data_IF_165058909062
#
_entry.id   IF_165058909062
#
_cell.length_a   1.000
_cell.length_b   1.000
_cell.length_c   1.000
_cell.angle_alpha   90.00
_cell.angle_beta   90.00
_cell.angle_gamma   90.00
#
_symmetry.space_group_name_H-M   'P 1'
#
loop_
_entity.id
_entity.type
_entity.pdbx_description
1 polymer ?
#
# COMPACT_ATOMS: atom_id res chain seq x y z
N UNK A 1 -30.11 21.67 27.79
CA UNK A 1 -31.01 20.13 27.53
C UNK A 1 -30.53 19.53 28.81
N UNK A 2 -31.88 19.07 29.13
CA UNK A 2 -32.05 18.30 30.27
C UNK A 2 -31.82 16.95 29.48
N UNK A 3 -30.72 16.17 30.13
CA UNK A 3 -30.59 15.30 30.06
C UNK A 3 -31.26 14.18 31.29
N UNK A 4 -32.72 13.46 30.67
CA UNK A 4 -33.17 12.39 31.33
C UNK A 4 -32.80 11.32 32.16
N UNK A 5 -32.60 11.10 33.20
CA UNK A 5 -31.51 9.49 33.65
C UNK A 5 -32.09 8.85 32.50
N UNK A 6 -31.16 7.99 32.08
CA UNK A 6 -31.34 6.66 31.92
C UNK A 6 -32.53 5.64 32.56
N UNK A 7 -33.20 4.51 32.27
CA UNK A 7 -34.06 4.41 33.02
C UNK A 7 -33.14 3.01 33.77
N UNK A 8 -33.45 2.58 34.91
CA UNK A 8 -32.37 1.21 35.52
C UNK A 8 -32.33 0.04 34.93
N UNK A 9 -33.64 0.26 34.40
CA UNK A 9 -33.12 -0.83 33.31
C UNK A 9 -32.88 -1.13 32.16
N UNK A 10 -32.58 0.22 31.65
CA UNK A 10 -31.31 0.09 30.58
C UNK A 10 -30.19 0.32 30.73
N UNK A 11 -29.46 0.23 32.13
CA UNK A 11 -28.22 0.13 32.98
C UNK A 11 -27.93 -1.12 32.22
N UNK A 12 -28.17 -2.32 32.69
CA UNK A 12 -27.65 -3.73 32.38
C UNK A 12 -27.22 -4.09 30.55
N UNK A 13 -28.49 -3.56 30.27
CA UNK A 13 -28.52 -3.34 28.51
C UNK A 13 -27.12 -2.76 28.02
N UNK A 14 -27.11 -1.67 28.51
CA UNK A 14 -26.01 -0.89 27.94
C UNK A 14 -24.65 -1.52 29.12
N UNK A 15 -24.20 -1.68 29.70
CA UNK A 15 -23.29 -2.45 30.03
C UNK A 15 -22.88 -3.65 29.37
N UNK A 16 -23.84 -4.85 29.30
CA UNK A 16 -23.87 -5.80 28.36
C UNK A 16 -23.18 -5.57 26.88
N UNK A 17 -24.07 -4.25 26.30
CA UNK A 17 -23.52 -4.19 24.96
C UNK A 17 -22.37 -3.28 25.02
N UNK A 18 -21.91 -2.53 25.56
CA UNK A 18 -20.52 -2.20 25.90
C UNK A 18 -19.19 -2.81 25.83
N UNK A 19 -19.32 -3.53 26.91
CA UNK A 19 -18.75 -5.30 27.25
C UNK A 19 -18.06 -5.77 25.87
N UNK A 20 -19.94 -6.22 25.21
CA UNK A 20 -19.72 -6.80 23.74
C UNK A 20 -19.01 -6.09 22.85
N UNK A 21 -18.57 -4.82 22.95
CA UNK A 21 -18.09 -3.96 21.36
C UNK A 21 -16.90 -3.76 22.06
N UNK A 22 -16.33 -3.21 23.45
CA UNK A 22 -14.70 -3.93 24.13
C UNK A 22 -14.16 -4.91 23.70
N UNK A 23 -14.82 -6.17 24.22
CA UNK A 23 -14.14 -7.56 23.39
C UNK A 23 -14.10 -7.57 21.86
N UNK A 24 -15.25 -7.35 21.29
CA UNK A 24 -15.07 -7.18 19.92
C UNK A 24 -13.77 -6.67 19.04
N UNK A 25 -13.78 -5.11 19.57
CA UNK A 25 -12.53 -4.32 19.51
C UNK A 25 -11.48 -5.17 19.92
N UNK A 26 -11.23 -5.27 21.56
CA UNK A 26 -10.22 -5.86 22.11
C UNK A 26 -9.84 -6.97 20.99
N UNK A 27 -10.20 -8.26 20.16
CA UNK A 27 -10.55 -8.91 19.32
C UNK A 27 -9.81 -8.80 17.75
N UNK A 28 -10.37 -7.89 17.48
CA UNK A 28 -10.30 -7.23 16.42
C UNK A 28 -8.47 -6.64 16.18
N UNK A 29 -8.49 -6.15 16.90
CA UNK A 29 -7.23 -5.36 17.44
C UNK A 29 -5.73 -6.36 17.48
N UNK A 30 -5.94 -7.58 17.81
CA UNK A 30 -5.10 -8.61 17.73
C UNK A 30 -5.16 -9.49 16.49
N UNK A 31 -6.28 -9.16 15.79
CA UNK A 31 -6.27 -10.45 14.92
C UNK A 31 -5.98 -10.17 13.21
N UNK A 32 -6.53 -8.54 13.19
CA UNK A 32 -6.77 -8.07 11.93
C UNK A 32 -6.57 -6.28 12.42
N UNK A 33 -5.46 -6.05 13.28
CA UNK A 33 -4.99 -4.75 13.44
C UNK A 33 -5.42 -3.93 11.92
N UNK A 34 -4.63 -4.49 11.16
CA UNK A 34 -4.79 -3.76 9.35
C UNK A 34 -6.39 -3.02 9.16
N UNK A 35 -7.33 -4.13 9.21
CA UNK A 35 -8.99 -3.53 9.46
C UNK A 35 -9.33 -2.88 10.28
N UNK A 36 -9.07 -2.18 11.42
CA UNK A 36 -9.32 -1.46 12.36
C UNK A 36 -8.65 0.00 12.57
N UNK A 37 -7.06 -0.31 12.92
CA UNK A 37 -6.35 1.40 13.07
C UNK A 37 -4.92 0.97 12.90
N UNK A 38 -4.26 -0.14 11.88
CA UNK A 38 -3.27 -0.07 12.02
C UNK A 38 -2.79 -0.66 10.28
N UNK A 39 -3.44 0.05 9.20
CA UNK A 39 -3.68 0.20 7.57
C UNK A 39 -2.72 -0.75 6.95
N UNK A 40 -1.41 -0.52 7.61
CA UNK A 40 0.07 -1.08 7.01
C UNK A 40 0.68 0.30 6.95
N UNK A 41 2.04 -0.24 6.40
CA UNK A 41 3.01 1.25 5.94
C UNK A 41 2.46 1.81 4.78
N UNK A 42 3.06 3.47 4.75
CA UNK A 42 2.47 3.81 3.53
C UNK A 42 3.72 3.08 2.50
N UNK A 43 3.74 3.75 1.08
CA UNK A 43 4.08 3.46 0.05
C UNK A 43 5.50 4.10 -0.14
N UNK A 44 6.74 3.94 -0.79
CA UNK A 44 7.78 4.75 -1.11
C UNK A 44 8.20 6.22 -1.61
N UNK A 45 6.51 6.41 -1.97
CA UNK A 45 6.37 7.44 -2.48
C UNK A 45 5.65 8.47 -1.94
N UNK A 46 5.02 8.24 -0.50
CA UNK A 46 4.79 8.91 0.53
C UNK A 46 5.32 8.82 1.57
N UNK A 47 6.02 8.13 1.91
CA UNK A 47 6.51 7.70 3.51
C UNK A 47 6.85 8.88 4.14
N UNK A 48 7.23 9.80 3.10
CA UNK A 48 7.96 10.82 4.24
C UNK A 48 6.83 11.63 5.39
N UNK A 49 5.31 11.47 4.40
CA UNK A 49 4.32 12.27 4.75
C UNK A 49 3.75 12.00 5.95
N UNK A 50 4.23 12.46 7.41
CA UNK A 50 3.62 12.17 8.20
C UNK A 50 2.22 13.03 9.03
N UNK A 51 1.71 11.98 9.80
CA UNK A 51 0.20 12.20 10.29
C UNK A 51 -0.51 11.87 9.25
N UNK A 52 -1.87 10.98 9.90
CA UNK A 52 -3.21 10.06 8.66
C UNK A 52 -3.89 11.67 8.47
N UNK A 53 -3.91 12.57 8.92
CA UNK A 53 -4.46 14.04 8.49
C UNK A 53 -4.10 14.35 7.37
N UNK A 54 -3.01 14.06 7.19
CA UNK A 54 -2.59 14.54 5.62
C UNK A 54 -3.24 14.36 4.84
N UNK A 55 -3.89 13.04 4.69
CA UNK A 55 -4.51 12.21 3.49
C UNK A 55 -6.50 12.32 3.71
N UNK A 56 -6.02 11.86 4.82
CA UNK A 56 -7.40 11.57 5.96
C UNK A 56 -8.47 13.03 6.44
N UNK A 57 -9.62 13.22 6.16
CA UNK A 57 -10.58 14.07 6.26
C UNK A 57 -11.10 13.04 7.85
N UNK A 58 -11.53 13.93 8.88
CA UNK A 58 -11.93 13.57 10.33
C UNK A 58 -13.35 12.73 10.03
N UNK A 59 -13.26 11.37 10.22
CA UNK A 59 -14.48 10.46 9.97
C UNK A 59 -15.09 10.04 8.24
N UNK A 60 -13.72 10.56 7.50
CA UNK A 60 -14.56 10.58 5.91
C UNK A 60 -13.41 9.89 5.46
N UNK A 61 -12.41 9.22 6.27
CA UNK A 61 -11.24 8.12 4.75
C UNK A 61 -10.23 9.44 4.14
N UNK A 62 -9.49 9.06 3.25
CA UNK A 62 -9.14 9.82 2.45
C UNK A 62 -9.51 10.47 1.65
N UNK A 63 -9.08 11.35 1.24
CA UNK A 63 -10.35 12.88 0.07
C UNK A 63 -9.83 13.23 -0.75
N UNK A 64 -10.10 13.36 -1.93
CA UNK A 64 -9.26 13.87 -3.04
C UNK A 64 -8.62 15.44 -2.88
N UNK A 65 -9.92 16.33 -2.20
CA UNK A 65 -9.31 17.90 -1.49
C UNK A 65 -7.83 17.95 -1.25
N UNK A 66 -7.67 16.50 -0.59
CA UNK A 66 -6.19 16.40 0.26
C UNK A 66 -5.16 15.72 -0.52
N UNK A 67 -5.19 14.93 -1.52
CA UNK A 67 -4.39 14.73 -2.48
C UNK A 67 -4.07 15.97 -3.50
N UNK A 68 -4.78 16.27 -4.03
CA UNK A 68 -4.61 17.39 -4.49
C UNK A 68 -3.81 19.08 -4.47
N UNK A 69 -3.73 19.16 -2.79
CA UNK A 69 -2.85 19.83 -2.10
C UNK A 69 -1.36 19.64 -2.57
N UNK A 70 -0.61 18.48 -3.00
CA UNK A 70 0.39 18.44 -3.41
C UNK A 70 0.40 17.70 -4.42
N UNK A 71 -1.03 17.40 -5.02
CA UNK A 71 -1.00 16.63 -6.67
C UNK A 71 -1.59 17.98 -7.49
N UNK A 72 -1.44 19.13 -7.31
CA UNK A 72 -2.11 20.24 -8.10
C UNK A 72 -1.96 20.36 -9.39
N UNK A 73 -2.77 20.87 -10.46
CA UNK A 73 -2.62 21.16 -11.73
C UNK A 73 -1.63 21.21 -12.69
N UNK A 74 -0.53 21.87 -11.57
CA UNK A 74 0.81 22.99 -12.03
C UNK A 74 1.98 21.90 -11.83
N UNK A 75 1.60 20.91 -10.54
CA UNK A 75 2.14 20.03 -10.25
C UNK A 75 2.27 18.82 -11.18
N UNK A 76 1.01 18.69 -11.91
CA UNK A 76 0.96 17.69 -12.57
C UNK A 76 1.83 17.92 -14.11
N UNK A 77 1.67 19.59 -14.66
CA UNK A 77 2.02 20.01 -15.45
C UNK A 77 3.14 19.60 -16.05
N UNK A 78 4.04 19.95 -14.78
CA UNK A 78 5.58 20.12 -14.26
C UNK A 78 6.39 18.80 -14.34
N UNK A 79 5.32 17.71 -13.54
CA UNK A 79 6.10 16.54 -13.21
C UNK A 79 5.37 15.31 -14.01
N UNK A 80 4.55 15.36 -15.14
CA UNK A 80 3.88 14.27 -15.95
C UNK A 80 3.57 14.56 -17.00
N UNK A 81 3.82 13.55 -18.09
CA UNK A 81 3.49 13.58 -19.57
C UNK A 81 1.93 13.97 -19.96
N UNK A 82 2.15 14.98 -20.85
CA UNK A 82 0.85 15.70 -21.80
C UNK A 82 -0.19 14.93 -21.66
N UNK A 83 -0.04 13.57 -21.75
CA UNK A 83 -1.92 12.43 -21.74
C UNK A 83 -1.56 12.11 -20.12
N UNK A 84 -1.11 12.06 -19.66
CA UNK A 84 -1.35 11.61 -18.05
C UNK A 84 -1.87 12.92 -17.36
N UNK A 85 -1.22 14.35 -17.52
CA UNK A 85 -1.90 15.34 -16.90
C UNK A 85 -2.88 15.90 -17.35
N UNK A 86 -3.53 15.53 -19.05
CA UNK A 86 -4.84 16.00 -19.28
C UNK A 86 -5.89 15.26 -19.06
N UNK A 87 -5.48 13.59 -18.78
CA UNK A 87 -6.60 12.60 -17.97
C UNK A 87 -7.02 12.90 -16.53
N UNK A 88 -5.85 13.59 -15.87
CA UNK A 88 -5.83 13.46 -13.95
C UNK A 88 -6.41 14.69 -14.05
N UNK A 89 -6.41 15.69 -15.22
CA UNK A 89 -6.80 17.44 -15.21
C UNK A 89 -8.80 16.89 -14.78
N UNK A 90 -9.56 16.58 -15.41
CA UNK A 90 -10.91 16.28 -15.37
C UNK A 90 -11.17 15.27 -13.59
N UNK A 91 -10.61 14.15 -13.30
CA UNK A 91 -10.40 13.57 -12.07
C UNK A 91 -10.22 14.55 -11.33
N UNK A 92 -9.56 15.73 -11.22
CA UNK A 92 -9.17 16.66 -10.06
C UNK A 92 -9.87 17.86 -10.20
N UNK A 93 -10.63 18.12 -10.97
CA UNK A 93 -11.78 19.14 -11.12
C UNK A 93 -12.96 18.49 -10.20
N UNK A 94 -13.60 17.28 -10.92
CA UNK A 94 -14.53 16.78 -10.02
C UNK A 94 -14.12 16.34 -8.79
N UNK A 95 -13.30 16.66 -8.34
CA UNK A 95 -12.62 15.63 -7.13
C UNK A 95 -13.05 14.34 -7.30
N UNK A 96 -12.63 13.03 -7.98
CA UNK A 96 -12.91 12.23 -7.97
C UNK A 96 -11.93 11.10 -6.89
N UNK A 97 -12.37 10.20 -6.24
CA UNK A 97 -11.61 9.62 -5.11
C UNK A 97 -10.26 9.14 -6.09
N UNK A 98 -8.95 9.46 -5.60
CA UNK A 98 -8.08 9.43 -6.03
C UNK A 98 -8.02 7.17 -5.51
N UNK A 99 -8.37 7.21 -4.62
CA UNK A 99 -8.16 5.65 -4.19
C UNK A 99 -9.02 4.70 -5.08
N UNK A 100 -9.81 5.05 -5.70
CA UNK A 100 -10.54 4.46 -6.87
C UNK A 100 -9.07 3.42 -7.37
N UNK A 101 -8.41 4.57 -7.74
CA UNK A 101 -7.10 3.54 -8.55
C UNK A 101 -5.73 3.88 -7.94
N UNK A 102 -5.89 4.19 -6.61
CA UNK A 102 -4.58 4.22 -5.80
C UNK A 102 -4.33 4.07 -4.50
N UNK A 103 -3.93 2.85 -4.17
CA UNK A 103 -4.06 2.28 -2.99
C UNK A 103 -3.00 2.33 -2.54
N UNK A 104 -3.13 2.69 -1.07
CA UNK A 104 -1.65 3.26 0.31
C UNK A 104 -1.94 2.01 1.11
N UNK A 105 -0.98 2.60 1.84
CA UNK A 105 -1.01 1.08 3.29
C UNK A 105 -0.48 -0.09 2.98
N UNK A 106 0.42 -0.22 1.58
CA UNK A 106 0.41 -1.77 1.63
C UNK A 106 2.34 -2.15 1.71
N UNK A 107 2.94 -0.87 2.18
CA UNK A 107 4.31 -0.83 2.47
C UNK A 107 5.37 0.05 1.41
N UNK A 108 6.11 0.03 1.66
CA UNK A 108 6.92 0.71 1.02
C UNK A 108 7.40 0.48 -0.26
N UNK A 109 7.03 -1.07 -0.66
CA UNK A 109 7.89 -1.42 -1.81
C UNK A 109 6.21 -1.69 -3.23
N UNK A 110 5.02 -1.33 -2.74
CA UNK A 110 4.34 -1.44 -2.99
C UNK A 110 3.81 0.02 -4.05
N UNK A 111 3.86 -0.66 -5.17
CA UNK A 111 2.86 0.24 -5.66
C UNK A 111 1.62 1.11 -5.67
N UNK A 112 1.29 2.21 -5.82
CA UNK A 112 0.17 2.90 -5.62
C UNK A 112 -1.02 2.23 -6.86
N UNK A 113 -0.68 2.55 -7.66
CA UNK A 113 -1.30 1.92 -8.99
C UNK A 113 -2.18 0.84 -9.34
N UNK A 114 -3.16 0.31 -9.24
CA UNK A 114 -3.45 -0.98 -10.03
C UNK A 114 -3.08 -1.65 -11.71
N UNK A 115 -3.39 -0.61 -12.24
CA UNK A 115 -3.40 -1.27 -14.03
C UNK A 115 -2.15 -1.76 -14.63
N UNK A 116 -0.60 -1.84 -13.78
CA UNK A 116 0.34 -1.93 -14.69
C UNK A 116 1.16 -3.41 -14.73
N UNK A 117 1.38 -4.25 -15.19
CA UNK A 117 1.56 -5.31 -15.29
C UNK A 117 3.48 -5.10 -14.31
N UNK A 118 3.79 -5.02 -13.09
CA UNK A 118 4.76 -4.73 -12.75
C UNK A 118 5.57 -6.03 -12.08
N UNK A 119 6.71 -5.11 -11.89
CA UNK A 119 7.59 -6.57 -11.16
C UNK A 119 7.80 -6.54 -9.76
N UNK A 120 7.48 -7.36 -8.91
CA UNK A 120 6.96 -7.31 -7.36
C UNK A 120 7.88 -7.42 -6.31
N UNK A 121 9.45 -7.76 -7.60
CA UNK A 121 10.76 -7.55 -6.45
C UNK A 121 11.33 -6.22 -6.87
N UNK A 122 11.14 -4.87 -7.03
CA UNK A 122 11.77 -3.73 -7.23
C UNK A 122 12.65 -4.19 -8.06
N UNK A 123 13.98 -2.86 -7.75
CA UNK A 123 15.11 -2.42 -8.77
C UNK A 123 16.06 -3.66 -7.96
N UNK A 124 15.66 -3.69 -6.89
CA UNK A 124 16.72 -4.92 -5.88
C UNK A 124 17.06 -5.65 -6.40
N UNK A 125 15.99 -6.33 -6.95
CA UNK A 125 16.80 -7.99 -7.89
C UNK A 125 17.35 -7.61 -9.14
N UNK A 126 17.15 -6.62 -9.61
CA UNK A 126 18.19 -6.44 -11.02
C UNK A 126 19.40 -6.23 -10.64
N UNK A 127 19.69 -5.37 -9.79
CA UNK A 127 20.83 -5.01 -9.13
C UNK A 127 21.21 -6.00 -8.46
N UNK A 128 21.13 -7.19 -7.62
CA UNK A 128 21.54 -8.01 -6.83
C UNK A 128 21.71 -9.00 -7.86
N UNK A 129 21.12 -9.17 -8.54
CA UNK A 129 21.33 -10.32 -10.03
C UNK A 129 21.77 -10.29 -11.50
N UNK A 130 22.14 -8.95 -11.80
CA UNK A 130 22.40 -7.98 -13.33
C UNK A 130 21.52 -8.45 -14.19
N UNK A 131 20.20 -9.23 -13.87
CA UNK A 131 19.28 -9.46 -14.41
C UNK A 131 18.65 -7.68 -15.50
N UNK A 132 18.99 -7.83 -16.70
CA UNK A 132 17.96 -6.81 -17.92
C UNK A 132 16.72 -6.37 -17.62
N UNK A 133 15.96 -8.05 -17.38
CA UNK A 133 14.32 -7.88 -17.84
C UNK A 133 13.88 -8.67 -16.75
N UNK A 134 12.34 -8.87 -16.75
CA UNK A 134 11.77 -9.90 -16.31
C UNK A 134 11.68 -11.44 -16.75
N UNK A 135 11.78 -11.16 -18.45
CA UNK A 135 12.16 -12.76 -18.57
C UNK A 135 13.21 -13.51 -18.59
N UNK A 136 14.33 -13.09 -18.00
CA UNK A 136 15.30 -13.62 -17.45
C UNK A 136 15.15 -14.84 -16.20
N UNK A 137 14.17 -14.62 -15.61
CA UNK A 137 13.75 -14.80 -14.46
C UNK A 137 11.96 -15.61 -14.79
N UNK A 138 11.40 -15.02 -15.91
CA UNK A 138 10.28 -15.48 -15.53
C UNK A 138 9.59 -15.69 -16.94
N UNK A 139 8.64 -16.87 -17.14
CA UNK A 139 7.78 -17.12 -18.41
C UNK A 139 6.59 -16.47 -18.29
N UNK A 140 6.31 -15.58 -19.49
CA UNK A 140 4.74 -14.98 -19.28
C UNK A 140 3.84 -15.73 -20.41
N UNK A 141 2.75 -16.01 -20.32
CA UNK A 141 1.53 -17.08 -21.19
C UNK A 141 1.30 -16.23 -22.02
N UNK A 142 0.52 -16.53 -22.79
CA UNK A 142 0.22 -15.64 -23.97
C UNK A 142 -0.73 -14.57 -24.18
N UNK A 143 -1.41 -15.04 -22.48
CA UNK A 143 -2.62 -14.05 -22.89
C UNK A 143 -2.97 -13.19 -21.26
N UNK A 144 -3.82 -12.33 -21.28
CA UNK A 144 -4.05 -11.28 -21.05
C UNK A 144 -4.60 -11.71 -19.26
N UNK A 145 -3.71 -11.97 -18.17
CA UNK A 145 -4.05 -12.55 -16.91
C UNK A 145 -3.61 -13.63 -17.14
N UNK A 146 -2.83 -14.87 -15.84
CA UNK A 146 -2.53 -14.28 -14.88
C UNK A 146 -1.71 -15.01 -14.21
N UNK A 147 -0.93 -15.90 -14.70
CA UNK A 147 0.00 -16.75 -14.27
C UNK A 147 1.50 -16.89 -14.37
N UNK A 148 2.74 -15.87 -13.50
CA UNK A 148 3.58 -15.72 -14.29
C UNK A 148 4.12 -17.13 -13.57
N UNK A 149 5.23 -18.07 -14.25
CA UNK A 149 5.95 -19.02 -13.94
C UNK A 149 7.41 -18.53 -13.80
N UNK A 150 8.14 -18.94 -12.93
CA UNK A 150 9.73 -19.18 -12.72
C UNK A 150 10.08 -20.27 -13.71
N UNK A 151 11.07 -19.80 -14.07
CA UNK A 151 11.89 -20.47 -15.22
C UNK A 151 12.87 -20.98 -14.10
N UNK A 152 13.39 -22.67 -14.55
CA UNK A 152 14.11 -23.72 -14.02
C UNK A 152 15.52 -23.44 -14.37
N UNK A 153 16.19 -22.01 -14.18
CA UNK A 153 17.68 -21.27 -14.63
C UNK A 153 18.61 -20.92 -13.17
N UNK A 154 19.25 -20.89 -13.49
CA UNK A 154 20.65 -21.18 -12.81
C UNK A 154 20.88 -19.48 -11.94
N UNK A 155 20.54 -18.94 -12.34
CA UNK A 155 19.93 -16.90 -11.76
C UNK A 155 18.94 -17.40 -11.14
N UNK A 156 18.12 -18.10 -11.08
CA UNK A 156 16.57 -18.28 -10.65
C UNK A 156 17.10 -18.92 -9.04
N UNK A 157 17.68 -20.53 -9.25
CA UNK A 157 18.39 -21.32 -8.45
C UNK A 157 19.03 -20.97 -7.52
N UNK A 158 20.16 -20.09 -8.25
CA UNK A 158 21.06 -19.24 -7.13
C UNK A 158 20.81 -18.06 -5.84
N UNK A 159 19.38 -17.56 -6.68
CA UNK A 159 18.71 -16.68 -5.88
C UNK A 159 18.20 -17.37 -4.73
N UNK A 160 17.36 -18.57 -5.11
CA UNK A 160 16.59 -19.18 -3.95
C UNK A 160 17.46 -19.99 -2.91
N UNK A 161 18.92 -20.63 -3.30
CA UNK A 161 19.69 -21.00 -2.52
C UNK A 161 20.45 -19.95 -1.20
N UNK A 162 20.95 -18.44 -2.12
CA UNK A 162 21.26 -17.46 -1.20
C UNK A 162 20.05 -16.78 -0.34
N UNK A 163 19.15 -17.64 -0.73
CA UNK A 163 17.75 -16.54 0.06
C UNK A 163 17.38 -17.33 0.47
N UNK A 164 17.55 -18.74 0.60
CA UNK A 164 16.36 -20.27 1.22
C UNK A 164 15.34 -19.75 1.39
N UNK A 165 14.54 -19.30 -0.40
CA UNK A 165 13.22 -19.17 -0.62
C UNK A 165 12.67 -17.52 -0.43
N UNK A 166 12.59 -17.12 -1.21
CA UNK A 166 12.48 -15.52 -0.99
C UNK A 166 11.50 -15.14 -0.72
N UNK A 167 11.74 -14.32 0.67
CA UNK A 167 10.66 -13.87 1.15
C UNK A 167 10.14 -14.08 2.52
N UNK A 168 11.23 -14.80 3.36
CA UNK A 168 10.92 -15.36 4.96
C UNK A 168 11.11 -14.02 5.95
N UNK A 169 9.88 -13.85 6.49
CA UNK A 169 10.23 -12.46 7.57
C UNK A 169 11.43 -12.29 8.16
N UNK A 170 12.07 -11.89 8.49
CA UNK A 170 13.55 -11.21 8.96
C UNK A 170 14.62 -11.27 8.50
N UNK A 171 14.87 -12.48 6.62
CA UNK A 171 15.62 -12.18 5.77
C UNK A 171 16.13 -11.56 4.80
N UNK A 172 14.73 -10.00 4.88
CA UNK A 172 15.60 -9.20 3.61
C UNK A 172 17.06 -8.31 4.23
N UNK A 173 17.22 -8.11 5.45
CA UNK A 173 17.98 -7.47 6.26
C UNK A 173 19.43 -7.69 5.30
N UNK A 174 19.83 -9.16 5.38
CA UNK A 174 21.25 -9.25 4.72
C UNK A 174 21.60 -8.60 3.66
N UNK A 175 20.47 -8.61 3.05
CA UNK A 175 20.27 -8.19 1.51
C UNK A 175 20.24 -6.41 0.95
N UNK A 176 19.39 -5.85 2.40
CA UNK A 176 19.61 -4.84 2.28
C UNK A 176 21.06 -4.04 2.84
N UNK A 177 21.67 -4.69 3.58
CA UNK A 177 23.42 -4.45 4.14
C UNK A 177 24.17 -3.89 3.20
N UNK A 178 24.21 -4.67 1.64
CA UNK A 178 24.83 -4.84 1.03
C UNK A 178 24.40 -3.23 -0.21
N UNK A 179 23.13 -3.14 -0.19
CA UNK A 179 22.16 -3.13 -1.43
C UNK A 179 21.07 -2.25 -1.36
N UNK A 180 20.82 -1.50 0.17
CA UNK A 180 19.91 -1.19 0.73
C UNK A 180 20.16 0.58 0.59
N UNK A 181 21.55 0.72 0.40
CA UNK A 181 21.86 2.20 0.21
C UNK A 181 21.59 2.34 -1.20
N UNK A 182 20.92 4.10 -1.43
CA UNK A 182 20.95 4.61 -2.26
C UNK A 182 22.45 5.40 -2.78
N UNK A 183 23.40 5.15 -3.64
CA UNK A 183 24.68 5.60 -4.12
C UNK A 183 24.52 5.90 -5.54
N UNK A 184 25.31 6.94 -5.93
CA UNK A 184 24.28 7.12 -7.26
C UNK A 184 24.78 6.40 -8.50
#
# INVERSE_FOLDING_TARGET
MRYLPLPRTAIPAVALTTLVLMIWVGWGTVRSPAAFWAPGDLSRYHVETAGCTNCHAPFGGPSATRCVRCHSEGYFESRATPAVSIWHRDLAVRQTACTGCHTEHRGALAHITEETRMNPHGDLVFRATGAGSCTACHAFGTRVATKVTLKDELIVRRLYEKGRGAHQPGRMGDCLSCHGGGGP
#
